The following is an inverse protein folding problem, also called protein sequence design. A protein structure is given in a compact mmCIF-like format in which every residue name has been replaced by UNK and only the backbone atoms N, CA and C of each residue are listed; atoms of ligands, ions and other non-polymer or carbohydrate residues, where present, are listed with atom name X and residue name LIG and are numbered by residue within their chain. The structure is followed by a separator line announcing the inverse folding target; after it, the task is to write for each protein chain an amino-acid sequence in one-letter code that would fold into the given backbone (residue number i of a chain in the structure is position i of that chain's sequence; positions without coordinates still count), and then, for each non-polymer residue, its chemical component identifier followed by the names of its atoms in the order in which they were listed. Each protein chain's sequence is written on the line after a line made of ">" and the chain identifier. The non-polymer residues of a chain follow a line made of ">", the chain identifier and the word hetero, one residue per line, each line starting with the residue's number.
data_IF_253912117418
#
_entry.id   IF_253912117418
#
_cell.length_a   1.000
_cell.length_b   1.000
_cell.length_c   1.000
_cell.angle_alpha   90.00
_cell.angle_beta   90.00
_cell.angle_gamma   90.00
#
_symmetry.space_group_name_H-M   'P 1'
#
loop_
_entity.id
_entity.type
_entity.pdbx_description
1 polymer ?
#
# COMPACT_ATOMS: atom_id res chain seq x y z
N UNK A 1 -39.19 -8.32 -12.46
CA UNK A 1 -39.13 -7.13 -11.96
C UNK A 1 -37.27 -7.35 -11.35
N UNK A 2 -37.13 -8.34 -10.89
CA UNK A 2 -35.82 -8.74 -10.53
C UNK A 2 -35.21 -9.19 -11.88
N UNK A 3 -35.83 -10.09 -12.53
CA UNK A 3 -34.91 -10.02 -13.48
C UNK A 3 -34.83 -9.13 -14.96
N UNK A 4 -35.56 -7.83 -14.64
CA UNK A 4 -34.93 -6.79 -15.57
C UNK A 4 -34.01 -6.00 -15.52
N UNK A 5 -34.10 -5.82 -13.91
CA UNK A 5 -33.21 -5.39 -12.68
C UNK A 5 -31.27 -5.99 -13.55
N UNK A 6 -31.49 -7.72 -12.83
CA UNK A 6 -30.71 -8.75 -13.35
C UNK A 6 -29.73 -8.54 -14.93
N UNK A 7 -30.83 -8.41 -15.75
CA UNK A 7 -30.37 -8.73 -17.51
C UNK A 7 -30.39 -6.92 -17.49
N UNK A 8 -30.54 -5.65 -16.81
CA UNK A 8 -29.45 -4.41 -16.75
C UNK A 8 -28.53 -4.97 -16.60
N UNK A 9 -27.82 -5.17 -15.61
CA UNK A 9 -26.91 -5.30 -14.75
C UNK A 9 -26.09 -6.29 -15.91
N UNK A 10 -26.01 -7.42 -15.98
CA UNK A 10 -25.88 -7.78 -17.18
C UNK A 10 -25.26 -7.70 -18.14
N UNK A 11 -26.20 -6.58 -19.22
CA UNK A 11 -25.97 -5.88 -20.08
C UNK A 11 -24.63 -4.72 -20.09
N UNK A 12 -24.64 -4.24 -19.32
CA UNK A 12 -24.24 -3.29 -18.51
C UNK A 12 -22.76 -3.35 -18.42
N UNK A 13 -22.54 -4.39 -17.62
CA UNK A 13 -21.24 -5.23 -17.08
C UNK A 13 -20.47 -6.20 -18.24
N UNK A 14 -21.21 -6.63 -19.23
CA UNK A 14 -21.17 -7.46 -20.14
C UNK A 14 -20.58 -6.24 -20.98
N UNK A 15 -21.42 -5.58 -21.59
CA UNK A 15 -20.87 -4.71 -22.55
C UNK A 15 -19.99 -3.57 -21.99
N UNK A 16 -19.85 -3.21 -21.07
CA UNK A 16 -18.37 -2.54 -20.35
C UNK A 16 -17.19 -3.28 -20.54
N UNK A 17 -17.16 -4.77 -20.44
CA UNK A 17 -16.49 -5.72 -20.64
C UNK A 17 -15.68 -6.03 -22.68
N UNK A 18 -17.03 -5.49 -23.03
CA UNK A 18 -17.08 -6.05 -24.48
C UNK A 18 -16.06 -4.80 -25.08
N UNK A 19 -16.39 -3.62 -24.47
CA UNK A 19 -16.13 -2.38 -24.84
C UNK A 19 -14.28 -2.15 -24.76
N UNK A 20 -13.93 -2.81 -23.23
CA UNK A 20 -12.99 -2.63 -22.71
C UNK A 20 -11.89 -3.42 -24.09
N UNK A 21 -12.15 -4.81 -24.48
CA UNK A 21 -11.36 -5.72 -25.38
C UNK A 21 -11.49 -4.92 -26.84
N UNK A 22 -12.45 -4.10 -27.12
CA UNK A 22 -12.90 -3.45 -28.38
C UNK A 22 -11.46 -2.45 -27.97
N UNK A 23 -11.04 -1.94 -26.99
CA UNK A 23 -10.22 -0.99 -26.66
C UNK A 23 -8.75 -1.30 -26.73
N UNK A 24 -8.77 -2.75 -27.12
CA UNK A 24 -7.61 -3.75 -27.02
C UNK A 24 -6.60 -3.68 -25.95
N UNK A 25 -7.37 -4.44 -25.15
CA UNK A 25 -6.70 -4.83 -23.68
C UNK A 25 -7.22 -6.55 -24.06
N UNK A 26 -6.27 -7.35 -24.14
CA UNK A 26 -6.66 -8.70 -24.20
C UNK A 26 -6.97 -9.13 -22.92
N UNK A 27 -7.73 -9.80 -22.46
CA UNK A 27 -7.69 -10.48 -21.38
C UNK A 27 -7.46 -12.08 -21.64
N UNK A 28 -6.57 -12.22 -20.98
CA UNK A 28 -6.07 -13.87 -20.09
C UNK A 28 -7.01 -15.07 -20.32
N UNK A 29 -7.58 -16.21 -20.77
CA UNK A 29 -8.70 -17.20 -20.61
C UNK A 29 -8.56 -17.31 -18.96
N UNK A 30 -7.78 -17.16 -17.69
CA UNK A 30 -7.83 -16.97 -16.85
C UNK A 30 -8.50 -15.93 -16.61
N UNK A 31 -8.76 -14.90 -16.48
CA UNK A 31 -8.71 -13.30 -16.11
C UNK A 31 -10.07 -13.65 -16.67
N UNK A 32 -10.44 -13.98 -17.50
CA UNK A 32 -12.15 -14.60 -18.24
C UNK A 32 -13.02 -14.69 -17.33
N UNK A 33 -12.02 -16.23 -17.29
CA UNK A 33 -13.10 -17.16 -15.94
C UNK A 33 -13.21 -15.98 -14.76
N UNK A 34 -12.18 -16.08 -14.13
CA UNK A 34 -12.45 -14.96 -13.21
C UNK A 34 -13.28 -13.81 -13.14
N UNK A 35 -13.50 -13.38 -14.12
CA UNK A 35 -14.53 -12.47 -14.53
C UNK A 35 -15.79 -12.81 -14.18
N UNK A 36 -15.98 -14.04 -15.03
CA UNK A 36 -17.48 -14.47 -15.26
C UNK A 36 -18.02 -14.90 -14.16
N UNK A 37 -16.71 -15.53 -12.91
CA UNK A 37 -17.32 -15.99 -11.25
C UNK A 37 -17.58 -15.03 -10.52
N UNK A 38 -17.19 -13.64 -10.89
CA UNK A 38 -17.39 -12.32 -10.25
C UNK A 38 -18.48 -12.29 -11.13
N UNK A 39 -19.17 -12.28 -12.37
CA UNK A 39 -20.38 -11.59 -12.29
C UNK A 39 -21.57 -12.24 -12.12
N UNK A 40 -21.38 -13.94 -11.92
CA UNK A 40 -22.51 -15.07 -11.37
C UNK A 40 -22.17 -14.39 -9.91
N UNK A 41 -21.01 -14.19 -9.32
CA UNK A 41 -21.21 -13.68 -7.97
C UNK A 41 -22.01 -12.40 -7.40
N UNK A 42 -22.18 -11.28 -8.18
CA UNK A 42 -22.83 -10.11 -8.38
C UNK A 42 -24.21 -10.59 -9.13
N UNK A 43 -24.65 -11.18 -9.55
CA UNK A 43 -26.02 -11.19 -9.98
C UNK A 43 -26.61 -12.22 -8.60
N UNK A 44 -25.69 -13.28 -8.00
CA UNK A 44 -26.72 -14.10 -6.80
C UNK A 44 -26.54 -12.74 -5.86
N UNK A 45 -25.95 -12.17 -5.65
CA UNK A 45 -25.63 -11.19 -4.50
C UNK A 45 -26.70 -10.37 -4.64
N UNK A 46 -27.19 -9.55 -6.06
CA UNK A 46 -28.14 -8.42 -6.04
C UNK A 46 -29.19 -9.57 -6.13
N UNK A 47 -29.43 -10.78 -6.15
CA UNK A 47 -30.95 -11.70 -6.09
C UNK A 47 -30.85 -11.92 -4.68
N UNK A 48 -30.24 -11.95 -3.68
CA UNK A 48 -29.97 -11.74 -2.75
C UNK A 48 -30.55 -10.66 -1.33
N UNK A 49 -29.77 -9.45 -2.37
CA UNK A 49 -29.92 -8.67 -1.82
C UNK A 49 -31.93 -8.09 -1.89
N UNK A 50 -32.13 -8.47 -3.15
CA UNK A 50 -33.42 -8.30 -3.71
C UNK A 50 -34.66 -8.76 -2.95
N UNK A 51 -33.92 -10.50 -2.77
CA UNK A 51 -34.46 -11.31 -1.65
C UNK A 51 -35.38 -10.51 -0.29
N UNK A 52 -34.07 -10.01 0.38
CA UNK A 52 -33.68 -9.69 1.45
C UNK A 52 -34.94 -8.61 1.78
N UNK A 53 -34.57 -7.42 0.66
CA UNK A 53 -35.77 -6.38 0.17
C UNK A 53 -37.38 -6.83 0.67
N UNK A 54 -37.31 -7.84 -0.23
CA UNK A 54 -38.87 -8.12 -0.72
C UNK A 54 -39.35 -8.59 0.87
N UNK A 55 -38.55 -9.40 1.65
CA UNK A 55 -38.59 -10.34 3.10
C UNK A 55 -39.18 -8.68 3.72
N UNK A 56 -37.87 -7.91 3.77
CA UNK A 56 -38.32 -6.72 4.84
C UNK A 56 -39.19 -5.85 4.71
N UNK A 57 -39.80 -5.91 2.83
CA UNK A 57 -40.81 -5.44 2.70
C UNK A 57 -42.07 -5.74 3.33
N UNK A 58 -42.39 -7.24 3.09
CA UNK A 58 -43.60 -8.09 3.66
C UNK A 58 -43.70 -7.81 5.35
N UNK A 59 -42.55 -8.01 6.16
CA UNK A 59 -42.44 -7.61 7.49
C UNK A 59 -43.02 -6.40 7.84
N UNK A 60 -42.14 -5.38 7.31
CA UNK A 60 -42.53 -3.90 7.73
C UNK A 60 -43.26 -3.03 7.15
N UNK A 61 -43.97 -3.45 5.97
CA UNK A 61 -44.88 -2.83 5.09
C UNK A 61 -44.74 -1.68 4.40
N UNK A 62 -42.77 -1.64 4.05
CA UNK A 62 -42.08 -0.04 3.98
C UNK A 62 -42.38 0.00 2.11
N UNK A 63 -42.94 1.13 1.65
CA UNK A 63 -43.09 1.44 0.37
C UNK A 63 -41.75 1.30 -0.46
N UNK A 64 -41.81 0.16 -1.00
CA UNK A 64 -41.04 -0.42 -2.44
C UNK A 64 -39.85 1.14 -2.80
N UNK A 65 -40.20 1.96 -3.38
CA UNK A 65 -39.56 3.05 -3.74
C UNK A 65 -38.46 3.67 -2.56
N UNK A 66 -38.77 3.54 -0.83
CA UNK A 66 -37.91 4.30 -0.07
C UNK A 66 -36.59 2.89 0.02
N UNK A 67 -36.73 1.87 -0.29
CA UNK A 67 -36.16 0.31 -0.23
C UNK A 67 -35.16 0.70 -1.45
N UNK A 68 -35.57 1.32 -2.58
CA UNK A 68 -34.07 1.26 -3.97
C UNK A 68 -33.85 2.16 -3.80
N UNK A 69 -34.17 3.55 -3.33
CA UNK A 69 -33.43 4.46 -2.45
C UNK A 69 -32.08 4.00 -1.33
N UNK A 70 -32.97 3.76 -0.07
CA UNK A 70 -31.88 3.36 0.51
C UNK A 70 -30.84 2.15 0.17
N UNK A 71 -31.33 1.62 -0.59
CA UNK A 71 -30.28 0.29 -1.74
C UNK A 71 -29.03 1.39 -2.45
N UNK A 72 -29.53 2.07 -3.10
CA UNK A 72 -28.54 2.75 -4.14
C UNK A 72 -27.63 3.72 -2.99
N UNK A 73 -28.16 4.45 -2.06
CA UNK A 73 -27.34 5.16 -0.82
C UNK A 73 -26.47 4.00 -0.13
N UNK A 74 -26.85 2.59 0.60
CA UNK A 74 -26.38 1.66 1.31
C UNK A 74 -24.83 1.70 -0.03
N UNK A 75 -25.06 1.11 -1.21
CA UNK A 75 -24.64 0.94 -2.07
C UNK A 75 -23.02 1.70 -1.91
N UNK A 76 -23.76 2.78 -2.51
CA UNK A 76 -23.07 4.03 -2.38
C UNK A 76 -21.92 4.49 -1.31
N UNK A 77 -22.56 4.38 -0.17
CA UNK A 77 -21.44 4.27 1.02
C UNK A 77 -20.37 3.07 1.76
N UNK A 78 -20.88 2.17 1.11
CA UNK A 78 -20.66 0.59 1.19
C UNK A 78 -19.59 0.13 0.17
N UNK A 79 -19.46 0.54 -1.37
CA UNK A 79 -19.00 0.45 -2.35
C UNK A 79 -18.36 1.54 -3.10
N UNK A 80 -19.00 2.26 -3.17
CA UNK A 80 -18.53 3.56 -4.18
C UNK A 80 -17.56 4.84 -3.46
N UNK A 81 -18.23 5.13 -1.96
CA UNK A 81 -17.40 5.94 -1.28
C UNK A 81 -15.35 5.37 -0.98
N UNK A 82 -15.71 3.44 -0.74
CA UNK A 82 -14.32 3.36 -0.17
C UNK A 82 -13.65 3.46 -1.27
N UNK A 83 -14.24 2.73 -2.35
CA UNK A 83 -13.42 2.45 -4.15
C UNK A 83 -12.71 3.91 -4.38
N UNK A 84 -13.92 5.13 -4.30
CA UNK A 84 -13.02 6.59 -4.75
C UNK A 84 -11.99 6.80 -3.37
N UNK A 85 -11.95 6.32 -2.44
CA UNK A 85 -10.80 6.99 -1.00
C UNK A 85 -9.60 5.96 -1.77
N UNK A 86 -10.00 4.52 -1.60
CA UNK A 86 -8.98 3.94 -2.87
C UNK A 86 -8.35 4.24 -3.41
N UNK A 87 -8.86 5.11 -4.75
CA UNK A 87 -8.05 5.26 -5.85
C UNK A 87 -7.77 6.65 -5.41
N UNK A 88 -7.99 7.53 -4.63
CA UNK A 88 -7.70 9.04 -3.63
C UNK A 88 -5.95 8.48 -3.64
N UNK A 89 -6.15 7.49 -2.84
CA UNK A 89 -4.78 7.44 -2.14
C UNK A 89 -3.99 6.25 -3.14
N UNK A 90 -4.70 5.91 -4.18
CA UNK A 90 -3.35 5.58 -5.41
C UNK A 90 -2.60 6.51 -5.96
N UNK A 91 -3.56 7.20 -6.49
CA UNK A 91 -3.12 8.28 -6.99
C UNK A 91 -2.18 9.41 -6.36
N UNK A 92 -2.16 9.65 -4.88
CA UNK A 92 -1.13 10.08 -4.32
C UNK A 92 -0.31 9.03 -4.51
N UNK A 93 0.30 7.55 -4.29
CA UNK A 93 1.36 6.72 -4.14
C UNK A 93 1.60 6.96 -5.73
N UNK A 94 1.19 7.06 -6.73
CA UNK A 94 1.95 7.30 -7.74
C UNK A 94 2.27 8.91 -8.21
N UNK A 95 1.75 9.75 -7.36
CA UNK A 95 2.63 10.62 -7.63
C UNK A 95 4.24 10.74 -6.34
N UNK A 96 4.35 10.02 -5.70
CA UNK A 96 5.38 9.80 -5.34
C UNK A 96 6.31 9.72 -6.27
N UNK A 97 8.00 9.89 -5.85
CA UNK A 97 8.68 9.98 -6.61
C UNK A 97 9.20 8.74 -6.70
N UNK A 98 9.38 8.25 -8.31
CA UNK A 98 9.42 5.93 -8.16
C UNK A 98 11.36 6.24 -7.85
N UNK A 99 11.24 5.35 -6.96
CA UNK A 99 12.98 4.75 -6.14
C UNK A 99 13.33 4.71 -7.22
N UNK A 100 13.80 4.14 -8.69
CA UNK A 100 14.22 4.37 -9.47
C UNK A 100 14.96 6.02 -9.92
N UNK A 101 14.15 6.74 -9.25
CA UNK A 101 14.82 8.07 -9.46
C UNK A 101 16.13 8.68 -8.53
N UNK A 102 15.26 8.12 -7.31
CA UNK A 102 16.35 8.21 -6.17
C UNK A 102 17.26 7.32 -6.35
N UNK A 103 17.30 6.41 -6.87
CA UNK A 103 18.60 5.50 -7.09
C UNK A 103 19.48 6.05 -8.02
N UNK A 104 19.03 6.74 -8.69
CA UNK A 104 19.52 7.23 -9.94
C UNK A 104 20.37 8.64 -9.71
N UNK A 105 19.88 9.09 -8.88
CA UNK A 105 19.90 10.66 -8.00
C UNK A 105 21.53 10.02 -7.11
N UNK A 106 21.21 9.19 -6.37
CA UNK A 106 22.34 8.21 -6.11
C UNK A 106 23.43 7.63 -6.17
N UNK A 107 23.51 7.24 -7.85
CA UNK A 107 23.83 6.44 -8.83
C UNK A 107 25.02 8.26 -9.59
N UNK A 108 24.19 8.62 -9.98
CA UNK A 108 24.97 10.49 -10.23
C UNK A 108 25.82 10.81 -8.88
N UNK A 109 25.34 10.80 -7.99
CA UNK A 109 26.06 11.21 -6.49
C UNK A 109 27.43 10.60 -7.00
N UNK A 110 27.46 9.25 -6.44
CA UNK A 110 28.81 8.41 -7.00
C UNK A 110 29.75 8.45 -8.09
N UNK A 111 29.36 8.21 -9.08
CA UNK A 111 30.10 9.03 -10.60
C UNK A 111 30.72 9.99 -10.32
N UNK A 112 30.19 10.76 -9.78
CA UNK A 112 30.35 12.93 -9.92
C UNK A 112 31.82 12.56 -8.77
N UNK A 113 31.81 12.19 -7.90
CA UNK A 113 33.30 12.24 -7.60
C UNK A 113 34.07 10.74 -8.09
N UNK A 114 34.14 9.82 -7.81
CA UNK A 114 34.65 8.80 -8.98
C UNK A 114 35.55 9.57 -9.78
N UNK A 115 34.61 10.48 -10.59
CA UNK A 115 35.31 10.95 -12.21
C UNK A 115 35.81 11.97 -11.12
N UNK A 116 36.17 13.04 -10.41
CA UNK A 116 36.48 13.81 -9.73
C UNK A 116 38.09 13.19 -9.37
N UNK A 117 38.21 11.69 -8.34
CA UNK A 117 39.45 11.17 -8.30
C UNK A 117 40.25 10.88 -9.67
N UNK A 118 39.34 9.93 -10.12
CA UNK A 118 39.71 9.65 -11.64
C UNK A 118 40.35 10.83 -12.42
N UNK A 119 39.73 11.74 -12.42
CA UNK A 119 40.69 12.99 -13.39
C UNK A 119 41.74 13.71 -12.02
N UNK A 120 41.43 14.06 -11.02
CA UNK A 120 43.30 13.97 -10.35
C UNK A 120 44.25 13.03 -10.61
N UNK A 121 44.27 11.56 -10.50
CA UNK A 121 44.80 10.72 -11.12
C UNK A 121 45.31 10.78 -12.56
N UNK A 122 45.07 11.38 -13.20
CA UNK A 122 45.47 11.36 -14.44
C UNK A 122 46.30 12.54 -15.12
N UNK A 123 46.11 13.65 -13.92
CA UNK A 123 46.67 15.20 -13.45
C UNK A 123 47.97 14.40 -13.09
N UNK A 124 47.97 13.46 -12.01
CA UNK A 124 49.53 13.51 -11.36
C UNK A 124 50.06 11.81 -11.56
N UNK A 125 50.14 11.50 -13.22
CA UNK A 125 50.55 9.92 -13.05
C UNK A 125 51.71 9.42 -12.76
N UNK A 126 52.76 10.63 -12.09
CA UNK A 126 54.07 10.22 -11.65
C UNK A 126 53.83 10.23 -9.98
N UNK A 127 52.40 10.11 -9.16
CA UNK A 127 52.38 10.41 -7.80
C UNK A 127 52.71 9.11 -7.28
N UNK A 128 53.24 8.78 -6.20
CA UNK A 128 53.62 7.50 -5.32
C UNK A 128 52.36 6.48 -4.61
N UNK A 129 52.97 5.65 -5.15
CA UNK A 129 51.66 4.97 -4.42
C UNK A 129 51.33 5.12 -3.06
N UNK A 130 52.12 5.50 -2.20
CA UNK A 130 51.71 5.57 -0.97
C UNK A 130 51.01 6.91 -0.80
N UNK A 131 51.05 7.98 -1.49
CA UNK A 131 50.41 9.30 -1.47
C UNK A 131 49.23 8.59 -2.23
N UNK A 132 49.09 8.15 -3.48
CA UNK A 132 47.67 7.75 -3.60
C UNK A 132 46.85 6.38 -3.10
N UNK A 133 47.55 5.60 -2.03
CA UNK A 133 46.85 5.20 -1.18
C UNK A 133 46.16 5.89 -0.07
N UNK A 134 46.10 6.84 0.54
CA UNK A 134 46.79 8.28 1.40
C UNK A 134 45.30 8.75 0.99
N UNK A 135 44.99 8.87 -0.32
CA UNK A 135 44.12 9.75 -0.84
C UNK A 135 42.90 8.81 -1.30
N UNK A 136 43.05 7.81 -1.24
CA UNK A 136 41.86 6.75 -1.45
C UNK A 136 41.34 6.61 -0.20
N UNK A 137 42.04 6.54 0.84
CA UNK A 137 41.56 6.55 2.33
C UNK A 137 40.97 7.56 2.83
N UNK A 138 41.46 9.28 2.14
CA UNK A 138 40.82 10.46 2.20
C UNK A 138 39.64 10.47 1.26
N UNK A 139 39.36 10.16 0.53
CA UNK A 139 38.35 10.05 -0.44
C UNK A 139 37.37 8.57 0.16
N UNK A 140 37.61 8.07 0.38
CA UNK A 140 36.74 6.43 1.18
C UNK A 140 36.41 7.53 2.75
N UNK A 141 36.54 8.35 3.20
CA UNK A 141 35.87 9.15 4.22
C UNK A 141 35.54 10.16 4.09
N UNK A 142 35.92 10.56 3.02
CA UNK A 142 34.82 12.03 2.36
C UNK A 142 33.75 11.51 1.96
N UNK A 143 33.73 10.21 1.02
CA UNK A 143 32.70 9.64 0.15
C UNK A 143 31.34 9.34 1.89
N UNK A 144 31.96 8.62 2.65
CA UNK A 144 31.48 8.25 3.95
C UNK A 144 30.44 9.61 4.83
N UNK A 145 31.36 10.64 4.58
CA UNK A 145 30.36 11.80 5.15
C UNK A 145 29.67 12.64 4.18
N UNK A 146 29.97 12.90 3.01
CA UNK A 146 29.24 13.50 2.48
C UNK A 146 28.15 12.89 1.67
N UNK A 147 28.47 11.93 0.62
CA UNK A 147 27.54 11.26 -0.17
C UNK A 147 26.52 9.96 0.74
N UNK A 148 26.98 9.73 1.09
CA UNK A 148 26.32 8.67 1.94
C UNK A 148 25.24 9.02 2.82
N UNK A 149 25.63 10.64 3.36
CA UNK A 149 24.61 11.25 4.47
C UNK A 149 23.46 11.95 3.62
N UNK A 150 23.82 12.21 2.43
CA UNK A 150 23.18 13.10 1.28
C UNK A 150 22.19 11.96 0.69
N UNK A 151 22.27 10.82 0.36
CA UNK A 151 21.79 9.77 -0.25
C UNK A 151 20.69 8.66 1.12
N UNK A 152 21.29 8.84 2.18
CA UNK A 152 20.00 8.70 3.53
C UNK A 152 19.50 9.34 3.73
N UNK A 153 19.99 10.82 3.63
CA UNK A 153 18.56 12.06 3.67
C UNK A 153 17.63 12.00 3.02
N UNK A 154 18.35 11.36 1.32
CA UNK A 154 17.02 11.32 -0.09
C UNK A 154 16.04 9.99 0.80
N UNK A 155 16.50 8.89 1.24
CA UNK A 155 15.83 7.66 1.14
C UNK A 155 15.10 8.06 2.54
N UNK A 156 15.27 8.61 3.90
CA UNK A 156 14.44 8.79 4.46
C UNK A 156 13.31 10.22 4.32
N UNK A 157 13.70 11.03 3.57
CA UNK A 157 12.47 12.10 2.79
C UNK A 157 11.43 10.92 2.16
N UNK A 158 11.77 9.95 1.05
CA UNK A 158 11.31 9.19 0.50
C UNK A 158 10.27 8.31 1.55
N UNK A 159 11.01 8.14 2.58
CA UNK A 159 10.47 6.58 3.63
C UNK A 159 9.22 8.07 4.14
N UNK A 160 9.30 8.91 4.46
CA UNK A 160 8.27 9.81 5.13
C UNK A 160 7.15 9.99 4.56
N UNK A 161 7.53 10.59 3.30
CA UNK A 161 6.20 10.50 2.35
C UNK A 161 5.33 9.28 2.11
N UNK A 162 6.21 8.18 1.83
CA UNK A 162 5.58 7.18 1.80
C UNK A 162 4.54 6.66 3.24
N UNK A 163 5.40 7.01 4.26
CA UNK A 163 4.55 6.99 5.77
C UNK A 163 3.22 8.05 5.64
N UNK A 164 3.59 8.83 5.28
CA UNK A 164 2.27 10.21 5.45
C UNK A 164 1.31 9.82 4.13
N UNK A 165 1.28 8.98 3.23
CA UNK A 165 0.68 8.45 2.12
C UNK A 165 0.02 7.16 3.30
N UNK A 166 0.49 6.08 3.42
CA UNK A 166 -0.31 5.02 4.27
C UNK A 166 -0.72 5.69 5.58
N UNK A 167 -0.53 6.92 6.56
CA UNK A 167 -1.13 7.91 7.39
C UNK A 167 -2.25 8.17 7.31
N UNK A 168 -2.71 8.75 5.63
CA UNK A 168 -3.88 8.97 5.44
C UNK A 168 -5.00 7.70 5.36
N UNK A 169 -4.10 6.80 4.22
CA UNK A 169 -5.15 5.58 3.83
C UNK A 169 -5.41 5.25 5.57
N UNK A 170 -4.79 4.98 6.45
CA UNK A 170 -4.86 4.63 7.78
C UNK A 170 -6.45 5.47 8.45
N UNK A 171 -5.77 6.56 7.92
CA UNK A 171 -7.36 7.82 9.07
C UNK A 171 -8.95 7.77 8.21
N UNK A 172 -8.47 7.19 6.99
CA UNK A 172 -9.44 7.19 5.71
C UNK A 172 -10.47 6.10 5.45
N UNK A 173 -9.46 4.95 5.77
CA UNK A 173 -10.23 3.55 6.30
C UNK A 173 -11.26 3.16 7.56
N UNK A 174 -10.69 4.26 8.52
CA UNK A 174 -11.52 3.91 9.96
C UNK A 174 -13.22 4.05 9.86
N UNK A 175 -13.48 5.24 8.32
CA UNK A 175 -14.79 5.67 8.38
C UNK A 175 -15.39 4.58 7.75
N UNK A 176 -14.34 3.53 6.77
CA UNK A 176 -15.27 2.50 5.91
C UNK A 176 -15.09 1.02 7.05
N UNK A 177 -15.82 0.43 7.72
CA UNK A 177 -15.65 -0.94 8.33
C UNK A 177 -14.71 -1.93 7.32
N UNK A 178 -15.22 -2.25 6.42
CA UNK A 178 -14.93 -3.02 5.40
C UNK A 178 -13.15 -2.51 4.77
N UNK A 179 -13.15 -1.62 4.63
CA UNK A 179 -11.80 -0.95 4.25
C UNK A 179 -10.62 -1.30 5.76
N UNK A 180 -11.61 -0.90 6.33
CA UNK A 180 -10.40 -1.11 8.00
C UNK A 180 -10.21 -2.31 8.12
N UNK A 181 -10.98 -3.09 8.07
CA UNK A 181 -10.68 -4.61 8.05
C UNK A 181 -9.61 -5.27 7.24
N UNK A 182 -10.03 -4.38 5.85
CA UNK A 182 -8.87 -5.26 5.07
C UNK A 182 -6.96 -4.48 5.43
N UNK A 183 -7.31 -3.19 6.54
CA UNK A 183 -6.19 -2.41 6.32
C UNK A 183 -5.74 -3.41 8.04
N UNK A 184 -6.29 -3.55 8.59
CA UNK A 184 -5.84 -4.05 10.33
C UNK A 184 -5.46 -5.49 9.78
N UNK A 185 -5.95 -6.86 8.91
CA UNK A 185 -5.96 -7.99 8.87
C UNK A 185 -4.25 -7.89 7.93
N UNK A 186 -4.10 -6.75 7.33
CA UNK A 186 -3.41 -6.49 6.53
C UNK A 186 -1.68 -6.28 7.78
N UNK A 187 -1.72 -5.55 8.45
CA UNK A 187 -1.00 -4.89 9.76
C UNK A 187 -0.63 -6.80 10.93
N UNK A 188 -1.73 -7.25 11.02
CA UNK A 188 -1.83 -8.05 12.04
C UNK A 188 -0.76 -9.16 11.27
N UNK A 189 -1.07 -9.64 10.17
CA UNK A 189 -0.60 -10.43 9.69
C UNK A 189 1.25 -10.12 9.55
N UNK A 190 1.57 -8.95 9.60
CA UNK A 190 3.11 -8.36 9.20
C UNK A 190 3.11 -8.14 7.70
N UNK A 191 2.13 -8.17 6.99
CA UNK A 191 2.41 -8.16 5.47
C UNK A 191 1.83 -6.71 5.71
N UNK A 192 1.30 -5.69 6.27
CA UNK A 192 1.01 -4.42 6.25
C UNK A 192 1.66 -3.50 5.85
N UNK A 193 1.74 -2.38 4.92
CA UNK A 193 1.88 -0.73 5.32
C UNK A 193 3.07 -1.04 5.82
N UNK A 194 2.86 -1.00 7.36
CA UNK A 194 3.67 -0.36 8.13
C UNK A 194 4.87 -1.46 8.24
N UNK A 195 4.53 -3.03 8.15
CA UNK A 195 5.92 -4.18 8.07
C UNK A 195 6.52 -3.57 6.61
N UNK A 196 6.29 -3.00 5.61
CA UNK A 196 6.82 -2.49 4.20
C UNK A 196 7.88 -1.38 5.12
N UNK A 197 7.15 -0.60 5.52
CA UNK A 197 8.24 0.75 5.97
C UNK A 197 9.28 -0.12 7.23
N UNK A 198 8.78 -0.76 7.79
CA UNK A 198 10.06 -1.86 8.73
C UNK A 198 11.07 -2.04 8.05
N UNK A 199 10.58 -3.13 7.00
CA UNK A 199 11.59 -3.65 5.82
C UNK A 199 12.61 -2.22 5.30
N UNK A 200 11.91 -1.71 4.74
CA UNK A 200 12.61 -0.61 4.08
C UNK A 200 13.37 -0.17 4.93
N UNK A 201 13.24 0.10 6.11
CA UNK A 201 14.18 0.80 6.93
C UNK A 201 15.60 -0.23 7.54
N UNK A 202 14.91 -1.92 7.52
CA UNK A 202 15.54 -3.00 7.80
C UNK A 202 16.91 -3.14 6.76
N UNK A 203 16.55 -2.97 5.48
CA UNK A 203 17.28 -2.78 4.21
C UNK A 203 18.34 -1.46 4.05
N UNK A 204 18.04 -0.43 4.35
CA UNK A 204 18.20 0.87 4.45
C UNK A 204 19.48 0.68 5.68
N UNK A 205 19.47 0.05 7.09
CA UNK A 205 20.69 -0.19 7.90
C UNK A 205 21.47 -1.32 7.23
N UNK A 206 20.59 -2.26 6.78
CA UNK A 206 21.94 -3.23 6.20
C UNK A 206 22.82 -3.05 5.08
N UNK A 207 22.50 -1.82 4.09
CA UNK A 207 23.39 -1.69 2.92
C UNK A 207 24.09 -0.59 3.76
N UNK A 208 23.89 -0.13 4.66
CA UNK A 208 24.69 1.09 5.51
C UNK A 208 25.94 0.29 6.02
N UNK A 209 25.60 -0.84 6.68
CA UNK A 209 26.60 -1.76 7.47
C UNK A 209 27.36 -2.14 6.84
N UNK A 210 26.84 -2.32 5.38
CA UNK A 210 27.78 -3.20 4.36
C UNK A 210 28.64 -2.26 4.19
N UNK A 211 27.77 -1.51 3.57
CA UNK A 211 28.81 -0.01 2.96
C UNK A 211 30.10 0.53 4.04
N UNK A 212 29.93 0.52 5.20
CA UNK A 212 30.93 0.78 6.39
C UNK A 212 31.74 -0.54 6.34
N UNK A 213 31.47 -1.61 6.21
CA UNK A 213 32.15 -3.06 6.59
C UNK A 213 33.45 -2.71 5.32
N UNK A 214 32.37 -2.32 4.09
CA UNK A 214 33.08 -3.06 2.74
C UNK A 214 34.26 -1.68 2.78
N UNK A 215 34.11 -0.38 3.12
CA UNK A 215 34.67 0.40 3.35
C UNK A 215 36.39 0.27 4.13
N UNK A 216 35.66 -0.34 5.49
CA UNK A 216 36.78 -0.29 6.59
C UNK A 216 37.77 -1.50 5.95
N UNK A 217 36.98 -2.52 5.47
CA UNK A 217 38.15 -3.89 4.73
C UNK A 217 39.04 -3.45 3.95
N UNK A 218 38.73 -3.07 2.96
CA UNK A 218 39.13 -2.18 1.72
C UNK A 218 40.01 -1.14 1.62
N UNK A 219 40.12 -0.53 2.54
CA UNK A 219 40.90 0.88 2.61
C UNK A 219 41.11 1.12 4.41
N UNK A 220 40.81 0.86 5.35
CA UNK A 220 41.40 0.82 6.68
C UNK A 220 42.03 -0.57 6.88
N UNK A 221 41.93 -1.76 7.08
CA UNK A 221 42.22 -2.86 7.08
C UNK A 221 42.49 -3.79 6.01
N UNK A 222 43.43 -3.48 4.87
CA UNK A 222 43.35 -4.30 3.22
C UNK A 222 44.31 -5.90 3.32
N UNK A 223 45.03 -6.15 4.71
CA UNK A 223 45.74 -7.51 4.95
C UNK A 223 44.83 -8.51 5.78
N UNK A 224 43.82 -7.94 6.02
CA UNK A 224 42.76 -8.74 6.91
C UNK A 224 42.13 -9.92 5.86
N UNK A 225 41.88 -11.40 6.61
CA UNK A 225 41.08 -12.13 6.22
C UNK A 225 39.91 -11.56 5.69
N UNK A 226 39.26 -12.13 4.52
CA UNK A 226 37.72 -11.41 3.86
C UNK A 226 36.64 -12.70 4.97
N UNK A 227 36.32 -11.66 6.01
CA UNK A 227 34.77 -12.75 6.73
C UNK A 227 33.52 -12.41 6.11
N UNK A 228 32.30 -13.09 5.57
CA UNK A 228 31.43 -12.39 5.94
C UNK A 228 30.57 -11.32 6.30
N UNK A 229 30.16 -10.46 5.93
CA UNK A 229 29.44 -9.24 5.82
C UNK A 229 28.43 -9.63 6.66
N UNK A 230 27.06 -10.56 6.49
CA UNK A 230 26.31 -11.30 7.15
C UNK A 230 26.68 -12.92 7.55
N UNK A 231 25.95 -13.25 8.79
CA UNK A 231 26.21 -14.25 9.24
C UNK A 231 25.13 -14.66 9.06
N UNK A 232 24.43 -15.98 8.63
CA UNK A 232 23.39 -16.88 7.80
C UNK A 232 22.08 -16.59 8.80
N UNK A 233 22.05 -16.01 9.88
CA UNK A 233 20.96 -16.29 10.69
C UNK A 233 20.21 -14.02 10.40
N UNK A 234 21.49 -13.59 10.27
CA UNK A 234 21.46 -12.10 10.14
C UNK A 234 20.63 -11.44 8.92
N UNK A 235 20.38 -12.43 8.21
CA UNK A 235 19.71 -11.66 6.93
C UNK A 235 18.18 -11.86 6.50
N UNK A 236 17.63 -12.23 7.75
CA UNK A 236 16.09 -12.67 7.75
C UNK A 236 15.16 -11.61 8.64
N UNK A 237 14.72 -10.73 7.41
CA UNK A 237 13.65 -9.71 8.01
C UNK A 237 12.57 -10.41 8.82
N UNK A 238 12.69 -10.12 9.87
CA UNK A 238 11.57 -10.77 10.97
C UNK A 238 10.18 -9.63 11.25
N UNK A 239 9.14 -9.70 10.39
CA UNK A 239 8.23 -8.48 10.35
C UNK A 239 7.14 -8.88 11.71
N UNK A 240 7.15 -7.24 12.38
CA UNK A 240 6.22 -7.76 13.03
C UNK A 240 5.12 -7.51 13.14
N UNK A 241 3.97 -8.27 13.76
CA UNK A 241 2.59 -7.89 13.72
C UNK A 241 2.26 -6.67 14.90
N UNK A 242 1.57 -5.67 14.41
CA UNK A 242 1.44 -4.05 15.01
C UNK A 242 0.00 -4.36 14.89
N UNK A 243 -1.01 -3.68 15.76
CA UNK A 243 -2.04 -3.16 15.62
C UNK A 243 -1.80 -1.77 14.85
N UNK A 244 -2.47 -1.18 14.15
CA UNK A 244 -2.67 -0.13 13.48
C UNK A 244 -2.89 1.11 14.31
N UNK A 245 -2.22 2.02 14.83
CA UNK A 245 -2.44 3.71 15.72
C UNK A 245 -3.66 3.86 15.82
N UNK A 246 -4.62 3.67 14.65
CA UNK A 246 -6.18 3.85 14.88
C UNK A 246 -7.08 2.98 15.10
N UNK A 247 -6.40 1.56 15.98
CA UNK A 247 -7.37 0.47 16.21
C UNK A 247 -8.26 0.70 17.10
N UNK A 248 -8.07 1.93 18.33
CA UNK A 248 -9.50 1.67 18.98
C UNK A 248 -10.33 2.79 18.33
N UNK A 249 -9.87 3.56 17.36
CA UNK A 249 -11.01 4.61 16.44
C UNK A 249 -11.95 3.68 15.96
N UNK A 250 -11.26 2.94 14.98
CA UNK A 250 -11.78 1.78 14.41
C UNK A 250 -12.61 0.76 14.96
N UNK A 251 -12.74 0.21 16.21
CA UNK A 251 -13.02 -0.31 17.38
C UNK A 251 -14.28 0.32 17.34
N UNK A 252 -14.42 1.47 18.23
CA UNK A 252 -15.29 2.77 18.39
C UNK A 252 -16.24 2.74 17.24
N UNK A 253 -15.66 3.14 16.09
CA UNK A 253 -16.47 3.55 14.69
C UNK A 253 -17.34 2.42 14.25
N UNK A 254 -16.85 1.01 14.36
CA UNK A 254 -17.62 -0.17 14.10
C UNK A 254 -18.53 -0.37 15.51
N UNK A 255 -18.38 -0.14 16.70
CA UNK A 255 -19.18 -0.38 17.60
C UNK A 255 -20.35 0.92 17.57
N UNK A 256 -20.37 1.81 17.18
CA UNK A 256 -21.20 3.13 17.10
C UNK A 256 -22.14 2.82 15.77
N UNK A 257 -21.61 2.29 14.32
CA UNK A 257 -22.48 1.62 13.51
C UNK A 257 -23.13 1.13 13.87
N UNK A 258 -22.86 -0.31 14.66
CA UNK A 258 -23.79 -1.44 15.35
C UNK A 258 -24.89 -1.13 16.16
N UNK A 259 -24.78 -0.06 17.48
CA UNK A 259 -25.50 0.27 18.08
C UNK A 259 -26.24 1.62 17.60
N UNK A 260 -26.49 2.15 16.83
CA UNK A 260 -26.98 2.96 15.40
C UNK A 260 -27.88 1.90 14.73
N UNK A 261 -27.43 1.08 14.06
CA UNK A 261 -28.74 -0.55 13.23
C UNK A 261 -29.44 -0.83 14.59
N UNK A 262 -29.24 -1.21 15.37
CA UNK A 262 -29.42 -1.81 16.65
C UNK A 262 -30.81 -1.31 17.15
N UNK A 263 -30.35 0.26 17.51
CA UNK A 263 -31.34 1.58 17.55
C UNK A 263 -32.33 1.74 16.81
N UNK A 264 -31.76 1.55 15.41
CA UNK A 264 -32.81 1.63 14.55
C UNK A 264 -33.93 0.74 14.50
N UNK A 265 -33.30 -0.67 14.30
CA UNK A 265 -33.43 -1.79 14.41
C UNK A 265 -34.95 -1.80 15.73
N UNK A 266 -34.86 -1.63 17.13
CA UNK A 266 -35.62 -1.54 18.15
C UNK A 266 -36.73 -0.04 17.65
N UNK A 267 -36.13 0.59 17.34
CA UNK A 267 -37.13 1.83 17.18
C UNK A 267 -38.01 1.30 16.02
N UNK A 268 -38.12 0.87 14.91
CA UNK A 268 -38.80 0.00 14.08
C UNK A 268 -39.63 -1.09 14.52
N UNK A 269 -39.02 -1.63 15.24
CA UNK A 269 -39.84 -3.01 15.82
C UNK A 269 -40.96 -2.27 16.72
N UNK A 270 -40.55 -1.53 18.07
CA UNK A 270 -41.44 -0.67 19.04
C UNK A 270 -42.77 -0.24 18.07
N UNK A 271 -42.11 0.28 17.01
CA UNK A 271 -43.89 1.22 16.03
C UNK A 271 -44.37 0.25 15.34
N UNK A 272 -43.91 -0.98 15.69
CA UNK A 272 -45.02 -1.65 14.54
C UNK A 272 -45.39 -2.55 15.96
N UNK A 273 -45.23 -2.63 16.83
CA UNK A 273 -45.91 -3.31 17.86
C UNK A 273 -46.92 -2.57 18.74
N UNK A 274 -46.46 -1.45 18.79
CA UNK A 274 -48.01 -0.23 19.02
C UNK A 274 -48.89 0.17 18.08
N UNK A 275 -48.82 -0.43 16.49
CA UNK A 275 -49.70 -0.33 15.22
C UNK A 275 -50.52 -1.76 15.32
N UNK A 276 -49.45 -2.42 16.20
CA UNK A 276 -51.04 -4.03 16.11
C UNK A 276 -51.82 -3.98 17.43
#
# INVERSE_FOLDING_TARGET
>A
RLFWLDLFFLVLVLGLFAGVQAGGIAFSGQERTVFFFYLLFLVLLLNFIYLLGQLTTMLVRFRKTFFLWFFVVWFAIIFLLPELSRISVFRKSQSLEPAEKVNLEKFRNLMAMEKEFREFLKANPSTPLDQVRRMQKKFAVQFINSSYLVNTGLELRYLRKVGNVIADHERRSVFFPTTYYLFLSGEASGKGYHGYLDFMDYIMKLRNRFMQFYLKRRYLEPDSAVESFVKGSENIFRSRSRLPRSYVAGVLVTALYGAALLLLAFWSLQRQVRRS
#
